data_IF_569337677278
#
_entry.id   IF_569337677278
#
_cell.length_a   1.000
_cell.length_b   1.000
_cell.length_c   1.000
_cell.angle_alpha   90.00
_cell.angle_beta   90.00
_cell.angle_gamma   90.00
#
_symmetry.space_group_name_H-M   'P 1'
#
loop_
_entity.id
_entity.type
_entity.pdbx_description
1 polymer ?
#
# COMPACT_ATOMS: atom_id res chain seq x y z
N UNK A 1 -19.55 16.70 -5.34
CA UNK A 1 -18.39 17.20 -4.95
C UNK A 1 -17.60 16.07 -5.80
N UNK A 2 -16.53 16.42 -6.65
CA UNK A 2 -15.18 15.70 -6.96
C UNK A 2 -14.44 15.59 -6.15
N UNK A 3 -14.63 13.87 -5.36
CA UNK A 3 -13.43 13.51 -4.36
C UNK A 3 -12.21 13.73 -4.30
N UNK A 4 -11.65 15.02 -3.90
CA UNK A 4 -10.26 15.54 -4.15
C UNK A 4 -9.22 14.45 -3.84
N UNK A 5 -9.06 13.39 -4.44
CA UNK A 5 -8.51 12.58 -4.25
C UNK A 5 -6.73 13.80 -3.61
N UNK A 6 -6.21 12.88 -2.53
CA UNK A 6 -5.04 13.38 -2.20
C UNK A 6 -3.38 12.90 -3.12
N UNK A 7 -2.95 14.23 -3.09
CA UNK A 7 -1.38 13.62 -3.41
C UNK A 7 -1.21 13.29 -3.55
N UNK A 8 -0.80 11.84 -4.07
CA UNK A 8 0.05 10.35 -3.68
C UNK A 8 1.24 10.58 -2.94
N UNK A 9 1.97 11.52 -2.65
CA UNK A 9 3.17 11.64 -1.88
C UNK A 9 2.52 12.28 -0.26
N UNK A 10 1.63 12.96 -0.40
CA UNK A 10 0.68 13.32 1.22
C UNK A 10 0.14 11.58 1.35
N UNK A 11 -0.88 11.56 1.24
CA UNK A 11 -1.06 10.51 1.29
C UNK A 11 -0.26 8.65 1.77
N UNK A 12 0.58 8.42 1.44
CA UNK A 12 2.14 8.26 1.72
C UNK A 12 2.79 8.37 2.89
N UNK A 13 3.03 10.23 3.19
CA UNK A 13 3.38 10.54 3.91
C UNK A 13 2.38 10.55 5.14
N UNK A 14 1.32 10.28 5.15
CA UNK A 14 0.42 10.43 6.29
C UNK A 14 0.09 9.12 6.78
N UNK A 15 0.18 7.88 5.73
CA UNK A 15 0.22 6.70 6.37
C UNK A 15 1.21 6.02 7.11
N UNK A 16 2.81 6.64 6.72
CA UNK A 16 4.29 6.28 7.38
C UNK A 16 3.90 7.39 8.88
N UNK A 17 3.76 8.34 8.93
CA UNK A 17 3.80 9.44 10.12
C UNK A 17 2.44 8.22 10.99
N UNK A 18 1.47 8.37 10.64
CA UNK A 18 0.05 7.39 11.89
C UNK A 18 0.21 5.75 12.11
N UNK A 19 1.37 4.98 11.32
CA UNK A 19 1.66 3.86 11.65
C UNK A 19 3.14 4.02 12.34
N UNK A 20 4.14 5.22 12.18
CA UNK A 20 5.20 5.41 13.16
C UNK A 20 4.76 6.08 14.28
N UNK A 21 3.39 7.16 14.74
CA UNK A 21 3.31 7.47 15.94
C UNK A 21 2.24 6.64 16.73
N UNK A 22 2.21 4.85 16.31
CA UNK A 22 1.66 3.71 16.84
C UNK A 22 2.45 2.98 16.91
N UNK A 23 3.79 3.11 17.02
CA UNK A 23 4.85 2.29 17.42
C UNK A 23 4.91 1.19 16.39
N UNK A 24 4.34 1.36 15.47
CA UNK A 24 5.11 0.47 14.42
C UNK A 24 6.09 1.16 13.50
N UNK A 25 6.32 0.43 12.40
CA UNK A 25 7.46 0.88 11.35
C UNK A 25 7.10 1.03 9.98
N UNK A 26 7.09 1.92 8.62
CA UNK A 26 6.79 1.93 7.59
C UNK A 26 7.97 2.74 7.03
N UNK A 27 7.82 1.77 5.57
CA UNK A 27 9.05 2.21 4.44
C UNK A 27 8.48 2.59 3.50
N UNK A 28 9.15 3.38 2.51
CA UNK A 28 9.03 3.52 0.98
C UNK A 28 9.97 2.75 0.33
N UNK A 29 9.28 1.65 -0.61
CA UNK A 29 10.16 0.81 -1.14
C UNK A 29 10.45 1.26 -2.81
N UNK A 30 9.34 1.96 -3.10
CA UNK A 30 9.59 2.82 -4.32
C UNK A 30 8.64 3.83 -4.43
N UNK A 31 9.31 5.06 -4.77
CA UNK A 31 8.83 6.35 -4.88
C UNK A 31 7.95 6.39 -6.33
N UNK A 32 7.16 6.80 -6.05
CA UNK A 32 6.04 6.92 -7.75
C UNK A 32 6.13 8.43 -8.15
N UNK A 33 5.29 8.99 -9.01
CA UNK A 33 5.12 10.43 -8.99
C UNK A 33 4.23 11.03 -8.26
N UNK A 34 4.31 12.38 -8.08
CA UNK A 34 4.30 13.37 -6.85
C UNK A 34 2.83 13.35 -6.35
N UNK A 35 2.31 13.43 -7.73
CA UNK A 35 0.47 13.58 -7.69
C UNK A 35 0.17 12.94 -7.92
N UNK A 36 -0.18 12.41 -8.65
CA UNK A 36 -1.28 11.39 -9.49
C UNK A 36 -0.57 9.95 -9.36
N UNK A 37 0.83 9.35 -8.87
CA UNK A 37 1.26 8.36 -9.03
C UNK A 37 -0.34 7.25 -8.37
N UNK A 38 -0.11 5.92 -8.69
CA UNK A 38 -1.00 4.88 -8.07
C UNK A 38 -0.16 4.54 -6.22
N UNK A 39 -0.89 4.03 -5.83
CA UNK A 39 -0.20 3.68 -4.45
C UNK A 39 -0.26 2.23 -4.28
N UNK A 40 0.40 1.31 -4.28
CA UNK A 40 0.79 -0.20 -3.82
C UNK A 40 0.98 0.30 -2.09
N UNK A 41 0.22 -0.68 -1.29
CA UNK A 41 0.39 -1.24 0.13
C UNK A 41 0.89 -2.63 0.80
N UNK A 42 1.77 -2.60 1.21
CA UNK A 42 2.45 -3.84 1.97
C UNK A 42 2.18 -3.87 3.34
N UNK A 43 1.27 -4.60 3.63
CA UNK A 43 1.19 -4.64 5.03
C UNK A 43 1.53 -6.03 6.19
N UNK A 44 2.48 -5.82 6.74
CA UNK A 44 2.86 -6.81 7.73
C UNK A 44 2.80 -6.71 8.85
N UNK A 45 3.07 -7.42 9.79
CA UNK A 45 3.40 -7.83 11.35
C UNK A 45 5.15 -8.81 11.63
N UNK A 46 5.72 -7.86 11.85
CA UNK A 46 7.35 -8.35 12.05
C UNK A 46 7.97 -8.90 11.01
N UNK A 47 8.00 -7.98 9.68
CA UNK A 47 8.48 -8.77 8.12
C UNK A 47 7.63 -10.06 7.83
N UNK A 48 6.49 -10.66 8.34
CA UNK A 48 5.55 -11.46 8.06
C UNK A 48 4.52 -11.46 8.07
N UNK A 49 3.51 -12.34 7.12
CA UNK A 49 2.08 -12.67 6.43
C UNK A 49 1.99 -11.40 5.49
N UNK A 50 2.84 -10.77 4.90
CA UNK A 50 2.88 -10.14 4.26
C UNK A 50 1.70 -9.71 3.45
N UNK A 51 0.69 -8.69 2.89
CA UNK A 51 -0.23 -8.18 2.26
C UNK A 51 -0.03 -7.10 1.17
N UNK A 52 -0.44 -7.17 0.04
CA UNK A 52 -0.36 -6.29 -0.95
C UNK A 52 -1.82 -5.91 -1.64
N UNK A 53 -1.79 -4.57 -1.37
CA UNK A 53 -3.36 -4.19 -1.81
C UNK A 53 -2.91 -3.02 -2.39
N UNK A 54 -4.18 -2.86 -3.41
CA UNK A 54 -4.30 -1.72 -4.32
C UNK A 54 -5.59 -1.17 -4.44
N UNK A 55 -5.33 0.14 -4.90
CA UNK A 55 -6.58 0.69 -5.36
C UNK A 55 -7.37 0.63 -6.69
N UNK A 56 -8.49 -0.55 -6.79
CA UNK A 56 -9.10 -0.84 -8.26
C UNK A 56 -10.22 -0.30 -8.25
N UNK A 57 -10.55 -0.07 -9.47
CA UNK A 57 -12.02 0.22 -9.93
C UNK A 57 -13.28 -0.42 -9.39
N UNK A 58 -14.42 0.70 -8.84
CA UNK A 58 -15.09 0.15 -8.23
C UNK A 58 -16.77 0.97 -8.78
N UNK A 59 -17.52 0.06 -8.46
CA UNK A 59 -19.27 0.63 -9.23
C UNK A 59 -19.71 1.25 -8.50
N UNK A 60 -19.41 1.36 -7.36
CA UNK A 60 -20.46 2.32 -5.81
C UNK A 60 -19.37 3.58 -5.69
N UNK A 61 -17.89 3.60 -5.29
CA UNK A 61 -17.34 4.34 -4.15
C UNK A 61 -15.89 4.54 -5.24
N UNK A 62 -16.08 4.36 -6.62
CA UNK A 62 -15.25 5.09 -7.74
C UNK A 62 -14.12 3.82 -8.07
N UNK A 63 -13.59 3.87 -6.48
CA UNK A 63 -12.17 2.60 -6.40
C UNK A 63 -12.28 2.69 -4.89
N UNK A 64 -12.01 1.24 -4.87
CA UNK A 64 -11.76 0.86 -3.58
C UNK A 64 -10.15 0.19 -3.23
N UNK A 65 -10.01 -0.07 -1.99
CA UNK A 65 -8.76 -1.31 -1.83
C UNK A 65 -9.63 -2.57 -1.81
N UNK A 66 -8.48 -3.24 -2.57
CA UNK A 66 -8.45 -4.89 -2.74
C UNK A 66 -7.31 -4.92 -2.44
N UNK A 67 -7.57 -6.34 -1.97
CA UNK A 67 -6.43 -7.37 -1.57
C UNK A 67 -5.93 -8.16 -3.10
N UNK A 68 -4.84 -7.63 -3.35
CA UNK A 68 -4.22 -8.39 -5.07
C UNK A 68 -3.40 -9.77 -4.53
N UNK A 69 -2.83 -9.82 -3.34
CA UNK A 69 -1.58 -11.10 -3.29
C UNK A 69 -1.42 -10.90 -1.40
N UNK A 70 -1.88 -11.92 -0.93
CA UNK A 70 -0.80 -12.27 0.37
C UNK A 70 0.10 -13.16 0.15
N UNK A 71 0.83 -12.89 1.13
CA UNK A 71 2.30 -14.12 1.34
C UNK A 71 1.78 -15.52 1.50
N UNK A 72 2.40 -16.13 0.73
CA UNK A 72 2.30 -17.75 1.07
C UNK A 72 3.60 -17.98 1.99
N UNK A 73 2.98 -18.70 2.99
CA UNK A 73 4.44 -18.57 4.22
C UNK A 73 5.58 -19.79 3.86
N UNK A 74 4.78 -20.71 3.04
CA UNK A 74 5.87 -21.85 2.46
C UNK A 74 6.66 -21.12 0.94
N UNK A 75 6.27 -20.28 0.28
CA UNK A 75 6.78 -19.55 -0.72
C UNK A 75 6.98 -18.43 -0.44
N UNK A 76 7.79 -17.84 0.59
CA UNK A 76 7.60 -16.19 0.95
C UNK A 76 8.41 -15.65 -0.21
N UNK A 77 9.63 -16.05 -1.08
CA UNK A 77 10.18 -15.43 -2.54
C UNK A 77 9.26 -14.72 -3.03
N UNK A 78 8.23 -15.88 -3.47
CA UNK A 78 7.12 -15.60 -4.52
C UNK A 78 6.14 -14.36 -4.33
N UNK A 79 6.24 -14.12 -3.12
CA UNK A 79 5.26 -12.86 -2.89
C UNK A 79 6.21 -11.31 -3.63
N UNK A 80 7.50 -11.31 -3.03
CA UNK A 80 8.22 -10.24 -3.09
C UNK A 80 8.98 -10.20 -4.60
N UNK A 81 8.98 -11.56 -5.63
CA UNK A 81 9.27 -11.82 -7.03
C UNK A 81 8.14 -10.57 -7.11
N UNK A 82 6.24 -10.81 -6.89
CA UNK A 82 5.64 -10.18 -7.66
C UNK A 82 5.54 -8.90 -7.20
N UNK A 83 5.58 -8.54 -5.90
CA UNK A 83 5.37 -7.13 -5.83
C UNK A 83 6.70 -6.53 -6.48
N UNK A 84 7.94 -6.55 -6.37
CA UNK A 84 8.70 -6.01 -7.77
C UNK A 84 7.94 -5.84 -9.42
N UNK A 85 7.72 -7.38 -9.88
CA UNK A 85 6.81 -7.53 -11.32
C UNK A 85 5.75 -5.93 -11.56
N UNK A 86 5.45 -6.15 -10.28
CA UNK A 86 3.79 -5.46 -10.39
C UNK A 86 4.11 -3.61 -10.07
N UNK A 87 5.54 -3.10 -9.76
CA UNK A 87 5.87 -2.10 -9.14
C UNK A 87 6.51 -1.30 -10.57
N UNK A 88 7.16 -2.67 -11.36
CA UNK A 88 7.57 -2.29 -12.54
C UNK A 88 7.07 -1.84 -13.43
N UNK A 89 5.47 -2.59 -13.61
CA UNK A 89 4.66 -2.57 -14.27
C UNK A 89 3.90 -0.78 -14.63
N UNK A 90 3.80 -0.32 -13.83
CA UNK A 90 3.76 1.02 -13.39
C UNK A 90 5.12 1.97 -13.03
N UNK A 91 5.47 2.68 -13.62
CA UNK A 91 6.92 3.42 -13.14
C UNK A 91 6.33 4.45 -12.37
N UNK A 92 5.16 5.44 -12.21
CA UNK A 92 5.18 5.98 -11.55
C UNK A 92 3.92 5.73 -10.02
N UNK A 93 3.98 4.36 -9.99
CA UNK A 93 3.66 3.93 -8.96
C UNK A 93 4.15 4.03 -7.51
N UNK A 94 4.11 4.18 -6.21
CA UNK A 94 4.26 4.36 -4.92
C UNK A 94 4.11 2.75 -4.43
N UNK A 95 5.36 2.22 -3.65
CA UNK A 95 5.45 0.90 -2.89
C UNK A 95 5.75 1.82 -1.56
N UNK A 96 4.71 1.21 -0.39
CA UNK A 96 4.95 1.61 0.79
C UNK A 96 4.25 -0.10 1.57
N UNK A 97 5.81 -0.18 2.55
CA UNK A 97 5.29 -0.75 3.11
C UNK A 97 4.63 -0.42 4.93
N UNK A 98 3.95 -1.00 5.36
CA UNK A 98 3.65 -0.97 6.62
C UNK A 98 3.29 -2.05 8.03
N UNK A 99 4.07 -2.30 8.49
CA UNK A 99 4.59 -3.11 9.43
C UNK A 99 4.31 -3.01 10.44
N UNK A 100 3.04 -3.25 11.38
CA UNK A 100 2.38 -2.84 12.35
C UNK A 100 1.03 -4.09 12.20
N UNK A 101 0.89 -4.28 13.80
CA UNK A 101 -0.33 -5.03 13.96
C UNK A 101 -1.23 -4.26 13.05
N UNK A 102 -2.90 -4.99 13.21
CA UNK A 102 -3.74 -4.26 12.04
C UNK A 102 -3.30 -3.35 11.18
N UNK A 103 -2.39 -3.07 10.30
CA UNK A 103 -1.69 -2.00 9.17
C UNK A 103 -3.16 -1.77 8.47
N UNK A 104 -4.01 -2.45 7.98
CA UNK A 104 -5.10 -1.70 7.50
C UNK A 104 -6.26 -0.99 7.68
N UNK A 105 -5.80 -0.89 9.02
CA UNK A 105 -6.20 0.48 10.06
C UNK A 105 -5.95 2.14 9.23
N UNK A 106 -4.99 2.17 8.58
CA UNK A 106 -3.77 2.67 9.01
C UNK A 106 -3.57 3.50 7.07
N UNK A 107 -4.81 2.53 6.34
CA UNK A 107 -5.01 2.22 4.69
C UNK A 107 -6.22 3.90 4.59
N UNK A 108 -6.13 4.69 3.96
CA UNK A 108 -7.10 5.75 3.70
C UNK A 108 -8.72 4.82 3.10
N UNK A 109 -9.63 5.00 3.89
CA UNK A 109 -10.89 4.67 3.11
C UNK A 109 -11.20 3.03 2.82
N UNK A 110 -10.29 2.20 4.20
CA UNK A 110 -10.30 1.06 3.87
C UNK A 110 -11.19 1.02 5.51
N UNK A 111 -11.83 1.44 6.15
CA UNK A 111 -12.50 1.40 7.24
C UNK A 111 -13.95 1.78 7.36
#
# INVERSE_FOLDING_TARGET
MTDARLPAHLEVGAMIRAVEASGGFATVLKKGEREAGSILVITCEKGRDSTLYERMPDLDEGRRWTEIRRQDPENPFDFNDYVEKRGRQDRDCWVVELDIANATQFIPGMT
#
